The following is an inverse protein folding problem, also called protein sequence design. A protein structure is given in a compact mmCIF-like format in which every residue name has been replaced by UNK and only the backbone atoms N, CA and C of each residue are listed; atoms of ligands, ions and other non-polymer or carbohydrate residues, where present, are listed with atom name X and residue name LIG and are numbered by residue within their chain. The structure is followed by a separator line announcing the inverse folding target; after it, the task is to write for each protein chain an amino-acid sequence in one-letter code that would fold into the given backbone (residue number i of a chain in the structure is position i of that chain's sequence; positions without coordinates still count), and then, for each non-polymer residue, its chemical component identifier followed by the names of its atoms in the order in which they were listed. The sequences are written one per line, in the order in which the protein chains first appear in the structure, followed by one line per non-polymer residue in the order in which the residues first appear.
data_IF_144459266648
#
_entry.id   IF_144459266648
#
_cell.length_a   1.000
_cell.length_b   1.000
_cell.length_c   1.000
_cell.angle_alpha   90.00
_cell.angle_beta   90.00
_cell.angle_gamma   90.00
#
_symmetry.space_group_name_H-M   'P 1'
#
loop_
_entity.id
_entity.type
_entity.pdbx_description
1 polymer ?
#
# COMPACT_ATOMS: atom_id res chain seq x y z
N UNK A 1 4.49 19.23 -21.94
CA UNK A 1 5.63 19.99 -22.18
C UNK A 1 6.36 21.01 -20.95
N UNK A 2 5.54 21.34 -19.63
CA UNK A 2 5.39 22.05 -18.56
C UNK A 2 6.50 21.47 -17.57
N UNK A 3 6.56 20.20 -17.48
CA UNK A 3 7.79 19.35 -16.76
C UNK A 3 9.14 19.93 -16.96
N UNK A 4 9.39 19.25 -18.11
CA UNK A 4 10.81 19.94 -18.67
C UNK A 4 11.62 21.31 -18.24
N UNK A 5 10.65 22.47 -18.57
CA UNK A 5 10.83 23.54 -18.03
C UNK A 5 11.06 23.53 -16.57
N UNK A 6 9.79 23.10 -15.74
CA UNK A 6 10.73 23.02 -14.53
C UNK A 6 11.67 22.15 -13.90
N UNK A 7 11.64 21.11 -14.34
CA UNK A 7 13.42 19.97 -14.12
C UNK A 7 14.14 20.90 -14.71
N UNK A 8 14.35 21.51 -15.52
CA UNK A 8 15.65 22.46 -16.41
C UNK A 8 15.56 23.57 -15.13
N UNK A 9 14.77 24.27 -14.20
CA UNK A 9 15.08 25.49 -13.42
C UNK A 9 15.46 24.84 -12.10
N UNK A 10 15.06 23.49 -12.03
CA UNK A 10 15.45 23.33 -10.66
C UNK A 10 17.20 22.57 -10.47
N UNK A 11 17.41 21.90 -11.60
CA UNK A 11 18.62 21.89 -12.22
C UNK A 11 19.37 23.11 -12.16
N UNK A 12 18.81 24.20 -12.76
CA UNK A 12 19.66 25.78 -13.15
C UNK A 12 20.06 26.35 -11.19
N UNK A 13 19.08 26.04 -10.88
CA UNK A 13 18.58 27.01 -9.05
C UNK A 13 20.03 25.72 -8.37
N UNK A 14 19.90 24.87 -8.54
CA UNK A 14 21.31 24.14 -7.61
C UNK A 14 22.76 24.04 -8.43
N UNK A 15 22.43 24.33 -9.50
CA UNK A 15 23.54 25.13 -10.16
C UNK A 15 24.26 26.37 -9.66
N UNK A 16 23.79 27.38 -9.54
CA UNK A 16 23.14 28.37 -8.56
C UNK A 16 24.09 28.45 -7.52
N UNK A 17 23.44 27.61 -6.47
CA UNK A 17 23.87 27.21 -5.14
C UNK A 17 25.57 26.63 -5.15
N UNK A 18 25.58 25.92 -6.06
CA UNK A 18 27.18 25.39 -6.29
C UNK A 18 28.28 26.14 -7.10
N UNK A 19 27.52 26.84 -7.77
CA UNK A 19 28.07 28.57 -8.40
C UNK A 19 28.27 29.68 -7.67
N UNK A 20 28.53 29.69 -6.53
CA UNK A 20 29.02 30.45 -5.59
C UNK A 20 30.95 31.12 -6.15
N UNK A 21 30.91 30.07 -6.77
CA UNK A 21 32.56 30.10 -7.33
C UNK A 21 32.46 30.11 -8.97
N UNK A 22 32.67 31.65 -9.79
CA UNK A 22 32.64 31.43 -11.29
C UNK A 22 31.46 31.39 -11.77
N UNK A 23 31.78 31.84 -13.10
CA UNK A 23 30.48 31.94 -13.99
C UNK A 23 30.67 32.29 -15.03
N UNK A 24 29.56 32.72 -16.16
CA UNK A 24 29.32 33.70 -17.36
C UNK A 24 29.14 32.57 -18.52
N UNK A 25 27.66 32.82 -19.69
CA UNK A 25 27.09 32.29 -20.93
C UNK A 25 27.20 30.73 -20.68
N UNK A 26 26.52 30.77 -21.68
CA UNK A 26 24.99 31.65 -22.75
C UNK A 26 25.02 30.46 -24.24
N UNK A 27 23.29 31.59 -24.09
CA UNK A 27 22.70 31.26 -25.29
C UNK A 27 22.26 30.03 -26.20
N UNK A 28 20.53 29.85 -25.73
CA UNK A 28 19.28 30.14 -26.68
C UNK A 28 19.41 28.72 -28.30
N UNK A 29 18.15 28.07 -28.27
CA UNK A 29 17.44 27.65 -29.61
C UNK A 29 16.50 26.64 -29.36
N UNK A 30 15.40 26.21 -29.53
CA UNK A 30 14.33 26.98 -30.77
C UNK A 30 14.21 25.69 -31.90
N UNK A 31 13.06 25.22 -32.39
CA UNK A 31 11.74 25.16 -31.84
C UNK A 31 11.02 24.51 -33.30
N UNK A 32 9.58 24.49 -32.76
CA UNK A 32 8.53 24.15 -33.63
C UNK A 32 8.45 22.55 -34.18
N UNK A 33 7.53 21.90 -35.07
CA UNK A 33 6.20 21.89 -35.33
C UNK A 33 5.95 20.53 -36.33
N UNK A 34 4.66 19.85 -36.36
CA UNK A 34 3.52 19.60 -35.99
C UNK A 34 2.31 19.15 -37.14
N UNK A 35 1.79 18.25 -36.54
CA UNK A 35 0.59 17.61 -36.63
C UNK A 35 -0.39 16.69 -38.33
N UNK A 36 -1.70 16.30 -38.34
CA UNK A 36 -2.03 16.04 -39.43
C UNK A 36 -1.67 14.38 -38.99
N UNK A 37 -2.73 12.85 -39.49
CA UNK A 37 -4.44 13.10 -39.82
C UNK A 37 -4.63 11.61 -39.84
N UNK A 38 -6.51 11.79 -40.06
CA UNK A 38 -7.00 10.84 -40.80
C UNK A 38 -7.96 9.48 -39.41
N UNK A 39 -9.36 9.94 -40.11
CA UNK A 39 -10.14 8.97 -40.02
C UNK A 39 -9.79 7.58 -40.44
N UNK A 40 -10.83 6.46 -40.02
CA UNK A 40 -12.45 6.84 -39.80
C UNK A 40 -12.70 4.93 -40.20
N UNK A 41 -13.57 4.57 -38.85
CA UNK A 41 -14.93 3.69 -39.25
C UNK A 41 -15.60 3.08 -38.47
N UNK A 42 -17.49 2.57 -38.31
CA UNK A 42 -18.16 2.41 -37.42
C UNK A 42 -18.87 1.30 -38.11
N UNK A 43 -20.02 1.02 -36.91
CA UNK A 43 -20.82 -0.25 -37.50
C UNK A 43 -20.58 -1.77 -36.98
N UNK A 44 -20.61 -2.13 -36.00
CA UNK A 44 -22.07 -3.43 -35.73
C UNK A 44 -22.66 -3.46 -34.63
N UNK A 45 -24.17 -2.77 -35.29
CA UNK A 45 -25.37 -2.94 -34.21
C UNK A 45 -26.28 -4.37 -34.94
N UNK A 46 -26.61 -5.21 -33.74
CA UNK A 46 -27.59 -6.16 -33.49
C UNK A 46 -27.54 -7.12 -32.55
N UNK A 47 -27.61 -7.26 -31.75
CA UNK A 47 -29.71 -7.15 -30.80
C UNK A 47 -29.73 -8.79 -31.18
N UNK A 48 -30.20 -9.26 -29.60
CA UNK A 48 -30.76 -10.58 -29.02
C UNK A 48 -30.82 -10.74 -27.65
N UNK A 49 -31.89 -10.22 -27.01
CA UNK A 49 -32.69 -10.43 -25.81
C UNK A 49 -33.17 -11.47 -26.17
N UNK A 50 -33.12 -12.41 -24.85
CA UNK A 50 -34.07 -13.36 -24.11
C UNK A 50 -33.64 -14.38 -23.23
N UNK A 51 -34.00 -14.33 -21.85
CA UNK A 51 -33.76 -15.29 -20.28
C UNK A 51 -32.99 -16.74 -20.46
N UNK A 52 -33.05 -17.08 -19.46
CA UNK A 52 -33.93 -17.35 -18.12
C UNK A 52 -33.10 -16.81 -16.83
N UNK A 53 -34.02 -16.56 -15.90
CA UNK A 53 -33.95 -16.19 -14.37
C UNK A 53 -32.85 -16.63 -13.87
N UNK A 54 -32.46 -16.41 -12.41
CA UNK A 54 -31.25 -16.47 -12.12
C UNK A 54 -31.57 -17.90 -10.65
N UNK A 55 -31.16 -19.31 -10.70
CA UNK A 55 -30.66 -19.75 -9.98
C UNK A 55 -29.26 -20.20 -9.65
N UNK A 56 -28.84 -20.40 -8.02
CA UNK A 56 -27.46 -19.90 -8.13
C UNK A 56 -26.63 -22.10 -7.68
N UNK A 57 -26.75 -22.06 -8.84
CA UNK A 57 -26.42 -23.43 -9.20
C UNK A 57 -24.98 -23.48 -8.55
N UNK A 58 -24.66 -24.62 -7.73
CA UNK A 58 -23.51 -24.89 -7.08
C UNK A 58 -22.36 -26.12 -7.85
N UNK A 59 -22.80 -26.18 -8.83
CA UNK A 59 -22.36 -27.41 -9.88
C UNK A 59 -21.42 -27.09 -11.08
N UNK A 60 -21.07 -25.84 -11.14
CA UNK A 60 -20.20 -25.40 -12.04
C UNK A 60 -18.98 -26.01 -11.74
N UNK A 61 -18.17 -26.43 -13.18
CA UNK A 61 -16.96 -27.30 -12.89
C UNK A 61 -16.03 -26.27 -12.77
N UNK A 62 -14.82 -26.21 -11.98
CA UNK A 62 -13.48 -25.56 -12.06
C UNK A 62 -13.95 -24.52 -10.97
N UNK A 63 -15.04 -24.11 -9.92
CA UNK A 63 -15.00 -23.39 -9.24
C UNK A 63 -14.54 -23.93 -7.76
N UNK A 64 -14.27 -23.06 -6.67
CA UNK A 64 -13.70 -23.33 -5.22
C UNK A 64 -14.65 -23.75 -4.17
N UNK A 65 -14.62 -24.56 -3.64
CA UNK A 65 -15.49 -24.61 -2.31
C UNK A 65 -14.89 -24.73 -1.02
N UNK A 66 -15.40 -24.57 0.40
CA UNK A 66 -14.74 -24.78 2.00
C UNK A 66 -15.61 -25.40 2.25
N UNK A 67 -15.33 -26.86 3.45
CA UNK A 67 -16.47 -27.25 4.33
C UNK A 67 -16.61 -26.02 4.82
N UNK A 68 -18.02 -25.95 5.44
CA UNK A 68 -18.69 -25.22 6.68
C UNK A 68 -18.14 -25.13 7.79
N UNK A 69 -17.55 -26.14 8.28
CA UNK A 69 -17.06 -26.65 9.42
C UNK A 69 -15.30 -26.19 9.46
N UNK A 70 -14.82 -26.57 8.63
CA UNK A 70 -13.03 -25.83 8.13
C UNK A 70 -13.41 -24.55 8.36
N UNK A 71 -14.16 -23.63 7.82
CA UNK A 71 -13.98 -22.41 7.44
C UNK A 71 -13.74 -21.87 9.00
N UNK A 72 -14.35 -21.77 10.78
CA UNK A 72 -13.81 -21.29 11.53
C UNK A 72 -12.41 -20.97 11.61
N UNK A 73 -11.51 -22.16 10.70
CA UNK A 73 -9.84 -22.03 11.18
C UNK A 73 -9.18 -20.65 10.32
N UNK A 74 -8.26 -20.76 10.34
CA UNK A 74 -7.44 -19.63 9.85
C UNK A 74 -7.37 -19.52 8.46
N UNK A 75 -6.56 -20.80 7.99
CA UNK A 75 -6.45 -21.44 6.64
C UNK A 75 -6.81 -22.66 6.10
N UNK A 76 -8.56 -22.79 6.07
CA UNK A 76 -9.24 -23.85 5.71
C UNK A 76 -8.52 -24.63 4.62
N UNK A 77 -8.52 -25.71 4.44
CA UNK A 77 -8.15 -26.81 3.21
C UNK A 77 -9.61 -25.93 2.11
N UNK A 78 -9.59 -25.52 1.24
CA UNK A 78 -9.99 -25.53 -0.11
C UNK A 78 -10.07 -26.26 -0.98
N UNK A 79 -11.33 -26.67 -1.78
CA UNK A 79 -11.47 -27.30 -2.88
C UNK A 79 -11.81 -26.99 -3.97
N UNK A 80 -11.20 -27.48 -5.58
CA UNK A 80 -11.93 -27.50 -6.63
C UNK A 80 -12.80 -28.36 -6.97
N UNK A 81 -13.44 -28.04 -7.82
CA UNK A 81 -14.99 -29.08 -8.55
C UNK A 81 -14.48 -29.41 -9.63
N UNK A 82 -14.16 -30.90 -9.64
CA UNK A 82 -13.85 -31.32 -10.79
C UNK A 82 -14.89 -32.02 -11.74
N UNK A 83 -14.39 -32.08 -13.23
CA UNK A 83 -15.48 -33.07 -14.21
C UNK A 83 -15.95 -34.51 -13.68
N UNK A 84 -15.39 -34.61 -13.12
CA UNK A 84 -15.57 -36.21 -12.56
C UNK A 84 -16.07 -36.66 -10.89
N UNK A 85 -16.92 -35.76 -10.75
CA UNK A 85 -17.33 -35.79 -9.63
C UNK A 85 -16.83 -35.83 -8.11
N UNK A 86 -15.67 -34.81 -8.79
CA UNK A 86 -14.47 -35.32 -7.39
C UNK A 86 -14.10 -33.67 -7.00
N UNK A 87 -13.75 -32.98 -5.57
CA UNK A 87 -13.06 -32.53 -5.39
C UNK A 87 -11.65 -32.81 -5.18
N UNK A 88 -10.70 -31.88 -5.74
CA UNK A 88 -9.08 -31.33 -5.90
C UNK A 88 -9.08 -31.06 -4.30
N UNK A 89 -8.17 -31.14 -3.85
CA UNK A 89 -7.81 -30.38 -2.15
C UNK A 89 -6.62 -29.41 -2.56
N UNK A 90 -6.83 -28.85 -2.31
CA UNK A 90 -5.66 -27.29 -2.28
C UNK A 90 -5.49 -27.07 -0.98
N UNK A 91 -3.72 -27.23 -0.34
CA UNK A 91 -3.60 -26.47 0.84
C UNK A 91 -2.82 -25.10 1.24
N UNK A 92 -3.21 -24.58 2.04
CA UNK A 92 -2.55 -23.16 1.70
C UNK A 92 -0.91 -23.37 2.44
N UNK A 93 0.35 -22.49 1.78
CA UNK A 93 1.56 -22.56 2.12
C UNK A 93 2.25 -20.92 1.59
N UNK A 94 2.88 -20.89 2.53
CA UNK A 94 3.14 -19.11 2.64
C UNK A 94 4.28 -18.83 1.44
N UNK A 95 3.65 -17.63 0.37
CA UNK A 95 4.41 -17.08 -0.74
C UNK A 95 5.83 -16.39 -0.11
N UNK A 96 6.68 -16.80 -0.70
CA UNK A 96 8.17 -16.05 -0.23
C UNK A 96 8.33 -13.97 -0.01
N UNK A 97 7.20 -13.64 0.01
CA UNK A 97 6.58 -12.36 0.31
C UNK A 97 5.49 -12.34 1.48
N UNK A 98 5.40 -13.43 2.29
CA UNK A 98 4.48 -13.08 3.47
C UNK A 98 3.43 -13.61 3.57
N UNK A 99 3.08 -14.29 2.65
CA UNK A 99 1.16 -14.25 2.01
C UNK A 99 1.26 -15.46 1.74
N UNK A 100 -0.28 -16.21 2.94
CA UNK A 100 -0.93 -17.50 2.36
C UNK A 100 -1.23 -17.50 1.06
N UNK A 101 -1.12 -18.65 0.13
CA UNK A 101 -1.62 -18.96 -1.20
C UNK A 101 -1.95 -20.41 -1.06
N UNK A 102 -2.63 -20.84 -2.04
CA UNK A 102 -3.34 -22.09 -1.96
C UNK A 102 -3.00 -23.42 -3.16
N UNK A 103 -2.05 -23.82 -2.91
CA UNK A 103 -1.84 -25.25 -3.85
C UNK A 103 -2.24 -26.42 -4.11
N UNK A 104 -2.38 -27.10 -5.35
CA UNK A 104 -3.03 -28.30 -5.49
C UNK A 104 -2.16 -29.36 -4.50
N UNK A 105 -3.14 -30.55 -4.32
CA UNK A 105 -2.09 -31.68 -3.42
C UNK A 105 -2.87 -33.13 -3.82
N UNK A 106 -2.15 -34.22 -4.11
CA UNK A 106 -3.06 -35.31 -4.89
C UNK A 106 -3.85 -35.67 -3.63
N UNK A 107 -5.03 -35.35 -3.19
CA UNK A 107 -5.67 -35.53 -2.32
C UNK A 107 -7.53 -35.26 -2.57
N UNK A 108 -7.94 -36.30 -3.03
CA UNK A 108 -9.37 -36.18 -3.43
C UNK A 108 -10.37 -36.60 -2.77
N UNK A 109 -11.63 -35.95 -2.92
CA UNK A 109 -13.11 -36.13 -1.73
C UNK A 109 -13.76 -36.44 -3.21
N UNK A 110 -15.00 -36.93 -2.86
CA UNK A 110 -16.17 -37.15 -3.56
C UNK A 110 -17.40 -35.92 -3.44
N UNK A 111 -17.79 -35.46 -5.06
CA UNK A 111 -18.67 -34.76 -4.83
C UNK A 111 -19.88 -35.09 -5.32
N UNK A 112 -21.16 -35.64 -4.21
CA UNK A 112 -22.23 -35.93 -4.18
C UNK A 112 -22.97 -35.40 -3.63
N UNK A 113 -24.45 -35.77 -3.61
CA UNK A 113 -25.54 -34.80 -3.09
C UNK A 113 -25.58 -34.59 -1.24
N UNK A 114 -24.84 -35.64 -0.36
CA UNK A 114 -24.03 -35.72 0.81
C UNK A 114 -22.87 -34.84 1.08
N UNK A 115 -22.57 -35.13 -0.02
CA UNK A 115 -21.09 -34.20 0.42
C UNK A 115 -21.35 -32.78 0.35
N UNK A 116 -22.24 -32.33 -0.80
CA UNK A 116 -22.74 -31.28 -1.30
C UNK A 116 -23.05 -30.08 -0.23
N UNK A 117 -23.92 -30.42 0.78
CA UNK A 117 -24.40 -30.29 1.87
C UNK A 117 -23.27 -29.66 2.90
N UNK A 118 -21.85 -30.02 2.97
CA UNK A 118 -20.89 -29.51 3.53
C UNK A 118 -20.29 -28.48 3.10
N UNK A 119 -20.63 -28.48 1.90
CA UNK A 119 -19.32 -27.08 1.44
C UNK A 119 -20.09 -26.16 1.15
N UNK A 120 -19.39 -24.91 0.91
CA UNK A 120 -19.97 -23.81 0.34
C UNK A 120 -18.82 -23.15 -0.39
N UNK A 121 -19.44 -22.90 -1.76
CA UNK A 121 -19.00 -21.91 -2.50
C UNK A 121 -17.92 -20.75 -1.90
N UNK A 122 -16.66 -20.65 -2.43
CA UNK A 122 -15.76 -19.72 -2.28
C UNK A 122 -15.10 -18.42 -3.16
N UNK A 123 -14.71 -17.36 -2.85
CA UNK A 123 -14.07 -16.49 -4.16
C UNK A 123 -12.71 -16.91 -3.94
N UNK A 124 -11.92 -17.11 -4.76
CA UNK A 124 -10.30 -17.19 -5.38
C UNK A 124 -10.07 -16.56 -6.29
N UNK A 125 -8.94 -16.06 -5.87
CA UNK A 125 -8.26 -14.99 -7.36
C UNK A 125 -6.85 -15.97 -7.87
N UNK A 126 -6.78 -16.33 -9.10
CA UNK A 126 -6.10 -17.42 -9.48
C UNK A 126 -4.70 -16.39 -9.69
N UNK A 127 -3.51 -16.90 -8.77
CA UNK A 127 -2.51 -15.98 -9.00
C UNK A 127 -1.11 -17.04 -9.77
N UNK A 128 -0.98 -18.09 -9.85
CA UNK A 128 -0.41 -18.71 -10.97
C UNK A 128 -1.17 -20.27 -11.45
N UNK A 129 -1.34 -19.88 -12.93
CA UNK A 129 -1.74 -20.90 -13.76
C UNK A 129 -0.87 -21.44 -14.78
N UNK A 130 -0.08 -22.23 -14.56
CA UNK A 130 0.85 -23.10 -15.60
C UNK A 130 0.91 -24.73 -15.99
N UNK A 131 0.84 -25.17 -16.89
CA UNK A 131 0.88 -26.51 -16.83
C UNK A 131 1.17 -27.49 -16.03
N UNK A 132 2.13 -27.11 -15.01
CA UNK A 132 2.57 -27.99 -13.66
C UNK A 132 2.19 -27.17 -12.52
N UNK A 133 1.45 -26.24 -11.99
CA UNK A 133 1.12 -25.95 -10.97
C UNK A 133 0.00 -24.76 -11.20
N UNK A 134 -1.10 -25.29 -10.10
CA UNK A 134 -2.32 -23.83 -10.21
C UNK A 134 -2.06 -23.14 -8.64
N UNK A 135 -2.05 -21.76 -8.57
CA UNK A 135 -1.93 -21.23 -7.03
C UNK A 135 -2.63 -20.53 -7.37
N UNK A 136 -3.36 -20.65 -5.82
CA UNK A 136 -4.95 -19.63 -5.56
C UNK A 136 -4.57 -18.81 -4.12
N UNK A 137 -5.35 -17.58 -4.39
CA UNK A 137 -5.36 -16.98 -2.77
C UNK A 137 -7.27 -17.14 -2.63
N UNK A 138 -7.24 -17.82 -1.63
CA UNK A 138 -8.74 -17.41 -0.84
C UNK A 138 -9.14 -16.46 -0.60
N UNK A 139 -10.05 -15.26 -0.95
CA UNK A 139 -10.45 -14.32 -0.94
C UNK A 139 -11.38 -14.21 0.39
N UNK A 140 -11.51 -14.71 1.67
CA UNK A 140 -11.81 -14.46 2.55
C UNK A 140 -12.87 -13.50 3.33
N UNK A 141 -12.53 -12.42 3.16
CA UNK A 141 -13.15 -11.17 3.08
C UNK A 141 -14.47 -10.62 2.13
N UNK A 142 -14.17 -11.61 0.71
CA UNK A 142 -15.56 -11.50 -0.17
C UNK A 142 -16.85 -13.05 -0.22
N UNK A 143 -16.11 -13.45 0.88
CA UNK A 143 -17.73 -14.84 1.51
C UNK A 143 -18.39 -14.08 1.56
N UNK A 144 -19.45 -14.86 0.86
CA UNK A 144 -21.22 -14.89 0.47
C UNK A 144 -21.47 -15.57 1.83
N UNK A 145 -21.10 -15.14 2.94
CA UNK A 145 -22.07 -15.48 4.30
C UNK A 145 -21.93 -15.06 5.57
N UNK A 146 -20.60 -14.10 5.61
CA UNK A 146 -19.68 -14.17 7.15
C UNK A 146 -20.52 -12.83 7.70
N UNK A 147 -21.43 -12.14 6.75
CA UNK A 147 -22.44 -10.58 6.95
C UNK A 147 -23.57 -11.06 6.03
N UNK A 148 -24.61 -11.64 5.78
CA UNK A 148 -25.53 -11.36 5.83
C UNK A 148 -26.98 -10.61 5.81
N UNK A 149 -26.62 -9.38 6.24
CA UNK A 149 -28.03 -9.04 5.93
C UNK A 149 -28.35 -9.06 4.32
N UNK A 150 -29.21 -8.57 4.03
CA UNK A 150 -30.59 -8.29 2.95
C UNK A 150 -29.85 -7.70 2.20
N UNK A 151 -28.76 -7.87 1.46
CA UNK A 151 -28.17 -7.28 0.60
C UNK A 151 -26.98 -7.58 -0.75
N UNK A 152 -26.82 -7.64 -1.38
CA UNK A 152 -26.02 -8.45 -2.31
C UNK A 152 -25.97 -7.53 -3.59
N UNK A 153 -26.83 -6.40 -3.67
CA UNK A 153 -26.82 -5.51 -4.66
C UNK A 153 -26.08 -4.15 -3.71
N UNK A 154 -26.30 -4.20 -2.23
CA UNK A 154 -26.23 -3.24 -1.64
C UNK A 154 -24.50 -3.32 -1.00
N UNK A 155 -24.03 -4.36 -1.02
CA UNK A 155 -22.38 -4.48 -0.81
C UNK A 155 -21.81 -4.45 -2.08
N UNK A 156 -22.04 -5.06 -3.23
CA UNK A 156 -21.48 -4.91 -4.02
C UNK A 156 -21.49 -3.17 -4.73
N UNK A 157 -22.61 -2.47 -4.36
CA UNK A 157 -22.97 -1.21 -4.73
C UNK A 157 -22.00 -0.30 -3.79
N UNK A 158 -21.79 -0.66 -2.06
CA UNK A 158 -20.60 -0.29 -1.43
C UNK A 158 -19.54 -0.25 -2.11
N UNK A 159 -18.96 -1.40 -2.49
CA UNK A 159 -17.57 -1.18 -3.11
C UNK A 159 -17.16 -0.60 -4.06
N UNK A 160 -17.90 -0.48 -4.89
CA UNK A 160 -18.53 0.23 -5.97
C UNK A 160 -18.04 1.75 -5.52
N UNK A 161 -18.47 2.16 -4.26
CA UNK A 161 -18.49 3.30 -4.40
C UNK A 161 -17.49 3.81 -3.18
N UNK A 162 -17.23 2.85 -2.71
CA UNK A 162 -15.93 2.77 -1.86
C UNK A 162 -14.39 2.63 -2.71
N UNK A 163 -14.75 2.48 -4.27
CA UNK A 163 -13.82 2.37 -5.02
C UNK A 163 -13.93 3.81 -5.65
N UNK A 164 -14.55 4.49 -6.32
CA UNK A 164 -14.96 5.43 -6.63
C UNK A 164 -14.73 6.71 -5.62
N UNK A 165 -14.77 6.38 -4.05
CA UNK A 165 -13.62 7.56 -3.51
C UNK A 165 -12.68 7.46 -3.19
N UNK A 166 -11.55 6.44 -3.52
CA UNK A 166 -10.44 6.52 -3.59
C UNK A 166 -9.89 6.65 -4.59
N UNK A 167 -10.56 6.73 -5.95
CA UNK A 167 -10.38 7.08 -7.30
C UNK A 167 -10.23 8.46 -7.46
N UNK A 168 -11.23 9.52 -6.62
CA UNK A 168 -11.43 10.00 -6.27
C UNK A 168 -10.38 10.88 -5.87
N UNK A 169 -9.95 10.98 -4.56
CA UNK A 169 -8.98 10.79 -3.60
C UNK A 169 -7.36 10.90 -4.59
N UNK A 170 -7.40 10.06 -4.85
CA UNK A 170 -6.33 9.98 -5.80
C UNK A 170 -6.12 10.93 -7.21
N UNK A 171 -7.48 11.27 -7.82
CA UNK A 171 -7.06 12.43 -8.51
C UNK A 171 -6.97 13.60 -8.08
N UNK A 172 -7.68 14.15 -6.64
CA UNK A 172 -8.04 14.99 -6.07
C UNK A 172 -6.26 15.33 -5.71
N UNK A 173 -5.87 14.63 -5.06
CA UNK A 173 -4.25 14.45 -4.89
C UNK A 173 -3.09 14.40 -5.86
N UNK A 174 -3.35 14.46 -7.13
CA UNK A 174 -2.71 14.07 -8.55
C UNK A 174 -1.97 15.50 -8.68
N UNK A 175 -2.36 16.66 -8.04
CA UNK A 175 -2.30 18.30 -8.38
C UNK A 175 -0.53 18.20 -7.64
N UNK A 176 -0.48 17.39 -6.56
CA UNK A 176 0.49 17.64 -5.82
C UNK A 176 2.04 17.00 -7.09
N UNK A 177 1.70 16.53 -7.44
CA UNK A 177 2.77 15.44 -8.54
C UNK A 177 4.29 17.02 -8.26
N UNK A 178 4.11 18.36 -9.02
CA UNK A 178 5.07 19.11 -9.29
C UNK A 178 5.73 19.20 -8.06
N UNK A 179 4.93 19.58 -6.33
CA UNK A 179 5.37 19.36 -5.40
C UNK A 179 6.09 18.33 -5.04
N UNK A 180 5.70 17.03 -5.63
CA UNK A 180 6.51 15.73 -5.09
C UNK A 180 7.73 15.86 -5.47
N UNK A 181 7.87 15.56 -7.12
CA UNK A 181 9.04 15.72 -7.55
C UNK A 181 10.31 16.33 -6.46
N UNK A 182 10.23 18.00 -6.45
CA UNK A 182 10.98 19.11 -5.79
C UNK A 182 10.74 18.33 -4.34
N UNK A 183 10.00 17.92 -3.62
CA UNK A 183 10.03 16.79 -2.33
C UNK A 183 10.83 15.84 -2.40
N UNK A 184 10.89 14.95 -3.21
CA UNK A 184 12.25 14.00 -3.79
C UNK A 184 13.66 14.44 -4.24
N UNK A 185 13.65 15.58 -4.89
CA UNK A 185 15.04 15.99 -5.22
C UNK A 185 15.69 16.54 -3.32
N UNK A 186 14.43 16.99 -2.92
CA UNK A 186 15.11 17.32 -1.27
C UNK A 186 15.71 15.93 -0.66
N UNK A 187 14.72 15.38 -0.90
CA UNK A 187 15.32 13.97 -0.17
C UNK A 187 16.68 13.22 -0.47
N UNK A 188 16.90 13.17 -1.93
CA UNK A 188 17.92 12.76 -2.50
C UNK A 188 19.05 13.67 -2.12
N UNK A 189 19.03 14.97 -2.38
CA UNK A 189 20.43 15.96 -2.19
C UNK A 189 20.17 15.76 -0.64
N UNK A 190 19.48 15.26 0.15
CA UNK A 190 20.00 14.38 1.47
C UNK A 190 20.91 12.74 2.09
N UNK A 191 20.68 12.50 0.54
CA UNK A 191 20.99 11.33 0.94
C UNK A 191 22.35 11.18 0.05
N UNK A 192 22.91 12.60 -0.40
CA UNK A 192 24.03 12.80 -1.04
C UNK A 192 24.60 13.69 -0.26
N UNK A 193 24.34 14.59 0.49
CA UNK A 193 24.95 15.08 1.67
C UNK A 193 23.75 15.23 2.91
N UNK A 194 24.60 14.57 3.99
CA UNK A 194 23.36 14.77 4.92
C UNK A 194 23.30 15.90 6.23
N UNK A 195 24.08 17.11 5.25
CA UNK A 195 24.10 18.53 6.14
C UNK A 195 22.41 19.14 5.38
N UNK A 196 22.37 18.42 4.11
CA UNK A 196 21.18 19.30 3.01
C UNK A 196 20.23 20.19 3.75
N UNK A 197 19.32 18.90 4.39
CA UNK A 197 18.08 19.48 5.34
C UNK A 197 18.62 20.58 6.06
N UNK A 198 19.75 20.50 6.66
CA UNK A 198 20.10 21.39 8.44
C UNK A 198 20.55 22.89 7.12
N UNK A 199 21.03 23.17 6.23
CA UNK A 199 21.06 23.88 5.26
C UNK A 199 20.21 25.04 4.71
N UNK A 200 18.93 24.31 3.89
CA UNK A 200 18.28 25.13 3.51
C UNK A 200 16.91 25.56 4.98
N UNK A 201 17.05 24.80 5.99
CA UNK A 201 16.58 25.14 7.12
C UNK A 201 16.91 26.71 7.59
N UNK A 202 18.81 26.62 7.64
CA UNK A 202 19.20 27.79 8.04
C UNK A 202 19.52 29.02 7.11
N UNK A 203 18.92 28.72 6.27
CA UNK A 203 19.19 29.81 4.85
C UNK A 203 17.50 30.10 4.73
N UNK A 204 16.53 29.77 4.98
CA UNK A 204 15.33 29.36 4.69
C UNK A 204 14.82 28.84 3.36
N UNK A 205 15.56 28.55 2.80
CA UNK A 205 15.00 28.59 1.33
C UNK A 205 13.37 28.04 1.16
N UNK A 206 12.86 28.98 1.00
CA UNK A 206 11.48 28.71 0.13
C UNK A 206 11.33 28.04 -1.07
N UNK A 207 12.27 27.76 -1.73
CA UNK A 207 12.15 27.22 -2.86
C UNK A 207 11.67 25.64 -2.56
N UNK A 208 12.83 24.59 -1.98
CA UNK A 208 12.78 23.42 -0.95
C UNK A 208 11.82 23.30 -0.32
N UNK A 209 11.88 24.60 1.09
CA UNK A 209 10.79 24.73 2.39
C UNK A 209 9.43 24.77 2.16
N UNK A 210 9.19 24.91 1.14
CA UNK A 210 7.58 25.77 0.66
C UNK A 210 6.84 24.27 0.19
N UNK A 211 7.75 23.56 -0.48
CA UNK A 211 7.10 22.31 -1.01
C UNK A 211 7.29 20.63 0.50
N UNK A 212 8.49 21.01 0.93
CA UNK A 212 8.26 20.07 2.39
C UNK A 212 7.29 20.04 3.11
N UNK A 213 7.20 21.90 3.66
CA UNK A 213 5.99 21.85 4.09
C UNK A 213 4.72 21.34 3.09
N UNK A 214 4.33 21.64 2.52
CA UNK A 214 3.14 21.35 1.75
C UNK A 214 2.97 19.64 1.85
N UNK A 215 3.98 18.81 1.59
CA UNK A 215 3.63 17.46 1.68
C UNK A 215 3.72 17.08 3.07
N UNK A 216 4.47 17.36 3.95
CA UNK A 216 4.86 17.51 5.46
C UNK A 216 3.03 17.78 6.08
N UNK A 217 2.51 18.47 5.65
CA UNK A 217 1.04 18.81 6.43
C UNK A 217 0.32 18.07 5.75
N UNK A 218 0.17 17.68 4.32
CA UNK A 218 -0.90 16.89 3.83
C UNK A 218 -0.54 15.36 4.71
N UNK A 219 0.93 14.38 5.07
CA UNK A 219 0.66 13.73 5.60
C UNK A 219 0.57 13.68 6.39
N UNK A 220 1.18 14.84 7.44
CA UNK A 220 0.89 15.36 9.08
C UNK A 220 -1.04 15.34 9.59
N UNK A 221 -1.81 15.65 8.35
CA UNK A 221 -3.59 16.01 8.37
C UNK A 221 -4.03 14.56 8.39
N UNK A 222 -3.62 13.64 7.09
CA UNK A 222 -3.87 12.21 6.51
C UNK A 222 -3.73 11.04 8.72
N UNK A 223 -2.50 11.22 8.92
CA UNK A 223 -2.00 11.31 10.34
C UNK A 223 -2.60 11.70 11.47
N UNK A 224 -3.13 12.20 11.70
CA UNK A 224 -4.10 13.01 12.99
C UNK A 224 -5.41 12.33 12.84
N UNK A 225 -5.99 12.41 11.31
CA UNK A 225 -7.50 12.10 10.65
C UNK A 225 -7.50 10.38 11.23
N UNK A 226 -6.07 9.60 10.43
CA UNK A 226 -6.00 8.03 11.35
C UNK A 226 -5.94 8.17 12.50
N UNK A 227 -5.51 9.08 13.39
CA UNK A 227 -5.48 8.37 14.81
C UNK A 227 -6.47 9.24 15.55
N UNK A 228 -7.47 9.65 14.98
CA UNK A 228 -8.15 10.36 15.57
C UNK A 228 -9.80 9.29 15.62
N UNK A 229 -9.55 8.29 14.42
CA UNK A 229 -10.50 6.93 14.40
C UNK A 229 -9.87 5.80 15.03
N UNK A 230 -8.73 5.57 15.60
CA UNK A 230 -8.27 4.98 16.26
C UNK A 230 -8.22 4.84 17.33
N UNK A 231 -9.12 4.54 18.86
CA UNK A 231 -9.30 4.43 20.12
C UNK A 231 -8.25 3.39 20.73
N UNK A 232 -6.79 3.37 20.25
CA UNK A 232 -5.75 2.79 20.90
C UNK A 232 -5.08 3.46 22.36
N UNK A 233 -4.30 2.36 22.94
CA UNK A 233 -3.53 3.00 23.85
C UNK A 233 -2.14 3.79 23.24
N UNK A 234 -2.09 4.91 24.44
CA UNK A 234 -1.35 5.95 23.83
C UNK A 234 0.32 5.10 23.72
N UNK A 235 0.40 4.20 24.33
CA UNK A 235 1.88 3.34 24.35
C UNK A 235 2.19 3.04 23.20
N UNK A 236 0.46 2.14 22.54
CA UNK A 236 1.34 1.61 21.27
C UNK A 236 1.04 3.18 20.25
N UNK A 237 0.52 3.88 20.33
CA UNK A 237 0.76 4.97 19.10
C UNK A 237 1.86 5.52 19.38
N UNK A 238 2.36 5.82 21.14
CA UNK A 238 4.11 6.54 20.83
C UNK A 238 4.89 5.92 20.18
N UNK A 239 4.83 4.22 20.39
CA UNK A 239 6.29 3.38 19.84
C UNK A 239 6.04 3.08 18.75
N UNK A 240 4.82 3.27 17.93
CA UNK A 240 4.86 3.03 16.67
C UNK A 240 5.10 3.89 15.42
N UNK A 241 5.07 5.40 16.11
CA UNK A 241 5.34 6.44 15.70
C UNK A 241 7.04 6.55 16.06
N UNK A 242 7.76 6.17 16.95
CA UNK A 242 9.28 6.11 17.43
C UNK A 242 10.27 5.07 16.29
N UNK A 243 9.62 4.14 16.20
CA UNK A 243 10.03 2.84 15.56
C UNK A 243 10.38 2.66 14.03
N UNK A 244 11.37 3.13 13.21
CA UNK A 244 10.80 3.26 11.55
C UNK A 244 11.05 1.48 10.84
N UNK A 245 10.78 0.71 11.72
CA UNK A 245 10.95 -0.52 11.27
C UNK A 245 10.47 -1.68 12.18
N UNK A 246 9.64 -3.01 11.62
CA UNK A 246 9.02 -3.87 12.43
C UNK A 246 9.35 -5.09 11.71
N UNK A 247 8.86 -5.99 12.64
CA UNK A 247 9.07 -7.42 11.95
C UNK A 247 8.03 -8.51 12.35
N UNK A 248 6.89 -9.10 11.76
CA UNK A 248 5.89 -9.57 11.52
C UNK A 248 5.79 -11.30 11.83
N UNK A 249 5.55 -11.79 13.14
CA UNK A 249 5.51 -13.39 13.68
C UNK A 249 3.63 -13.61 13.16
N UNK A 250 3.36 -14.88 12.47
CA UNK A 250 1.94 -15.18 12.49
C UNK A 250 2.05 -16.21 14.07
N UNK A 251 1.09 -15.81 14.29
CA UNK A 251 1.01 -17.04 15.67
C UNK A 251 0.01 -18.19 15.41
N UNK A 252 0.36 -18.78 14.64
CA UNK A 252 0.30 -20.21 14.94
C UNK A 252 -0.48 -20.44 15.83
N UNK A 253 -1.93 -20.56 16.31
CA UNK A 253 -2.43 -21.27 17.46
C UNK A 253 -1.59 -21.76 18.28
N UNK A 254 -1.19 -21.28 19.41
CA UNK A 254 -0.55 -21.77 20.67
C UNK A 254 -1.85 -22.09 21.89
N UNK A 255 -2.47 -23.10 22.34
CA UNK A 255 -3.09 -23.83 23.36
C UNK A 255 -3.80 -22.46 24.09
N UNK A 256 -5.08 -22.56 24.21
CA UNK A 256 -5.87 -22.92 25.49
C UNK A 256 -6.21 -21.41 26.67
N UNK A 257 -5.28 -20.83 26.09
CA UNK A 257 -5.81 -19.10 26.79
C UNK A 257 -6.57 -18.48 25.70
N UNK A 258 -7.71 -17.75 26.37
CA UNK A 258 -8.68 -16.46 25.59
C UNK A 258 -7.95 -15.37 25.00
N UNK A 259 -6.66 -15.67 24.30
CA UNK A 259 -5.72 -14.35 24.02
C UNK A 259 -6.97 -12.82 23.49
N UNK A 260 -6.51 -12.25 23.78
CA UNK A 260 -7.35 -10.78 23.28
C UNK A 260 -6.60 -9.99 23.03
N UNK A 261 -6.55 -9.14 21.41
CA UNK A 261 -6.35 -8.34 20.98
C UNK A 261 -5.82 -7.04 22.06
N UNK A 262 -4.41 -6.44 22.05
CA UNK A 262 -3.40 -5.55 22.83
C UNK A 262 -4.09 -4.51 22.45
N UNK A 263 -4.68 -3.90 21.19
CA UNK A 263 -4.98 -2.80 20.58
C UNK A 263 -6.85 -2.72 20.94
N UNK A 264 -7.67 -3.99 20.87
CA UNK A 264 -8.90 -3.33 20.65
C UNK A 264 -9.77 -4.50 21.65
N UNK A 265 -8.83 -5.22 22.39
CA UNK A 265 -9.50 -6.29 23.52
C UNK A 265 -10.46 -6.97 22.78
N UNK A 266 -11.15 -7.17 21.83
CA UNK A 266 -11.72 -8.61 20.97
C UNK A 266 -10.85 -9.66 21.14
N UNK A 267 -11.37 -10.93 21.69
CA UNK A 267 -10.56 -11.93 21.30
C UNK A 267 -9.96 -12.53 19.85
N UNK A 268 -9.03 -13.27 20.15
CA UNK A 268 -8.60 -13.75 18.57
C UNK A 268 -7.01 -12.60 18.09
N UNK A 269 -6.17 -13.74 17.88
CA UNK A 269 -4.34 -12.99 17.66
C UNK A 269 -4.37 -13.25 15.98
N UNK A 270 -4.05 -12.83 15.26
CA UNK A 270 -3.73 -13.06 13.98
C UNK A 270 -1.91 -12.95 14.13
N UNK A 271 -1.03 -12.18 14.31
CA UNK A 271 -0.10 -12.01 14.53
C UNK A 271 0.78 -10.88 15.92
N UNK A 272 1.93 -11.35 16.24
CA UNK A 272 2.47 -10.43 16.94
C UNK A 272 3.99 -9.57 16.02
N UNK A 273 3.53 -8.14 16.50
CA UNK A 273 4.26 -7.34 15.79
C UNK A 273 5.69 -7.00 16.42
N UNK A 274 7.01 -6.97 16.25
CA UNK A 274 7.96 -6.65 17.09
C UNK A 274 8.61 -5.47 16.28
N UNK A 275 8.38 -4.20 17.20
CA UNK A 275 9.28 -3.01 16.60
C UNK A 275 10.98 -2.71 16.87
N UNK A 276 11.34 -2.32 15.72
CA UNK A 276 12.71 -1.88 15.84
C UNK A 276 13.56 -0.85 14.60
N UNK A 277 14.76 -0.53 14.72
CA UNK A 277 15.36 -0.14 14.08
C UNK A 277 15.69 1.59 14.73
N UNK A 278 16.57 2.10 14.33
CA UNK A 278 17.16 3.14 14.72
C UNK A 278 16.07 4.13 14.68
N UNK A 279 16.10 5.13 15.63
CA UNK A 279 15.61 6.66 15.94
C UNK A 279 16.10 7.44 15.22
N UNK A 280 15.04 8.17 14.79
CA UNK A 280 15.58 9.42 13.94
C UNK A 280 15.21 10.93 13.90
N UNK A 281 15.93 12.20 13.44
CA UNK A 281 15.10 13.14 13.38
C UNK A 281 14.30 13.91 12.76
N UNK A 282 12.78 13.67 12.62
CA UNK A 282 11.69 13.74 12.13
C UNK A 282 11.86 15.21 10.95
N UNK A 283 12.57 15.92 11.25
CA UNK A 283 13.20 17.51 10.70
C UNK A 283 14.19 17.19 9.37
N UNK A 284 15.45 16.58 10.21
CA UNK A 284 16.54 16.50 9.31
C UNK A 284 17.11 14.34 9.03
N UNK A 285 16.11 13.93 9.28
CA UNK A 285 16.42 12.45 8.98
C UNK A 285 17.28 11.79 9.28
N UNK A 286 18.94 12.47 9.73
CA UNK A 286 19.81 12.01 10.73
C UNK A 286 19.23 10.84 12.01
N UNK A 287 20.00 9.92 12.25
CA UNK A 287 19.97 9.10 13.33
C UNK A 287 19.96 9.85 14.54
N UNK A 288 19.08 9.51 15.56
CA UNK A 288 19.11 9.85 16.86
C UNK A 288 20.32 9.11 17.87
N UNK A 289 20.58 9.32 19.03
CA UNK A 289 21.08 8.29 20.16
C UNK A 289 20.01 7.67 20.50
N UNK A 290 20.09 6.68 21.46
CA UNK A 290 19.28 5.50 21.73
C UNK A 290 17.67 6.44 22.21
N UNK A 291 16.56 5.86 22.28
CA UNK A 291 15.51 6.62 22.82
C UNK A 291 15.53 6.92 24.32
N UNK A 292 14.74 8.10 24.52
CA UNK A 292 14.80 8.89 25.55
C UNK A 292 14.43 7.82 27.00
N UNK A 293 16.05 7.40 27.53
CA UNK A 293 15.32 6.40 28.36
C UNK A 293 14.30 6.87 29.75
N UNK A 294 13.50 8.15 29.43
CA UNK A 294 12.57 8.21 30.83
C UNK A 294 10.94 8.06 29.90
N UNK A 295 10.71 7.42 28.72
CA UNK A 295 9.92 7.29 28.08
C UNK A 295 9.84 5.66 28.04
N UNK A 296 8.97 5.06 28.70
CA UNK A 296 8.69 3.10 28.55
C UNK A 296 8.16 3.24 27.02
N UNK A 297 8.65 2.27 26.44
CA UNK A 297 7.84 2.11 25.04
C UNK A 297 7.82 0.42 24.87
N UNK A 298 6.78 0.01 24.96
CA UNK A 298 5.94 -1.41 24.14
C UNK A 298 6.19 -1.97 22.88
N UNK A 299 7.16 -2.48 22.81
CA UNK A 299 8.34 -2.94 21.75
C UNK A 299 7.35 -4.20 21.03
N UNK A 300 6.76 -4.68 21.84
CA UNK A 300 5.15 -6.24 21.18
C UNK A 300 4.35 -6.32 21.30
N UNK A 301 3.78 -6.38 20.45
CA UNK A 301 2.02 -6.44 19.95
C UNK A 301 1.18 -7.04 19.25
N UNK A 302 1.11 -7.83 20.29
CA UNK A 302 -0.37 -9.05 19.68
C UNK A 302 -1.54 -8.39 19.02
N UNK A 303 -1.98 -8.94 17.77
CA UNK A 303 -2.92 -8.36 17.25
C UNK A 303 -3.57 -9.08 16.59
N UNK A 304 -5.29 -8.56 16.24
CA UNK A 304 -6.25 -9.39 15.54
C UNK A 304 -5.85 -8.69 14.46
N UNK A 305 -6.47 -9.50 12.82
CA UNK A 305 -6.35 -9.19 11.57
C UNK A 305 -6.89 -7.47 11.42
N UNK A 306 -7.49 -7.16 11.69
CA UNK A 306 -8.02 -6.02 11.50
C UNK A 306 -7.28 -4.56 12.04
N UNK A 307 -6.73 -5.50 13.92
CA UNK A 307 -5.31 -4.27 14.15
C UNK A 307 -4.02 -4.38 13.26
N UNK A 308 -3.68 -5.45 12.79
CA UNK A 308 -2.75 -5.60 11.80
C UNK A 308 -2.45 -4.88 10.40
N UNK A 309 -3.56 -4.66 10.05
CA UNK A 309 -3.79 -3.68 8.99
C UNK A 309 -3.71 -2.45 9.47
N UNK A 310 -4.54 -1.82 10.33
CA UNK A 310 -4.68 -0.26 10.92
C UNK A 310 -3.07 -0.37 11.63
N UNK A 311 -2.15 -0.79 12.08
CA UNK A 311 -1.12 -0.76 12.23
C UNK A 311 -0.28 -0.24 11.36
N UNK A 312 -0.26 -1.14 10.18
CA UNK A 312 0.65 -0.85 9.13
C UNK A 312 0.75 0.25 8.56
N UNK A 313 -0.35 1.12 8.34
CA UNK A 313 -1.46 1.92 7.69
C UNK A 313 -0.99 2.98 8.50
N UNK A 314 -1.02 2.91 10.12
CA UNK A 314 -0.69 3.73 10.99
C UNK A 314 0.98 3.85 10.83
N UNK A 315 1.71 2.87 10.68
CA UNK A 315 2.84 2.74 10.42
C UNK A 315 3.35 3.55 8.81
N UNK A 316 3.06 3.26 8.19
CA UNK A 316 3.32 3.66 7.08
C UNK A 316 3.20 5.19 7.00
N UNK A 317 1.88 6.12 7.66
CA UNK A 317 2.09 7.63 7.14
C UNK A 317 2.95 8.61 8.40
N UNK A 318 2.82 7.56 9.96
CA UNK A 318 3.84 7.87 10.65
C UNK A 318 5.37 7.87 10.24
N UNK A 319 5.84 7.43 9.51
CA UNK A 319 7.19 6.92 8.85
C UNK A 319 7.03 7.24 6.82
N UNK A 320 6.57 7.64 6.69
CA UNK A 320 6.38 7.96 5.30
C UNK A 320 7.71 8.98 5.03
N UNK A 321 8.14 9.74 5.39
CA UNK A 321 9.12 11.16 5.32
C UNK A 321 10.26 10.18 4.94
N UNK A 322 10.53 9.40 5.64
CA UNK A 322 11.75 8.48 6.53
C UNK A 322 12.06 7.11 5.32
N UNK A 323 10.64 6.38 4.73
CA UNK A 323 10.85 5.58 3.66
C UNK A 323 10.82 6.35 2.87
N UNK A 324 10.58 7.26 1.87
CA UNK A 324 10.74 7.70 1.12
C UNK A 324 12.44 7.74 0.95
N UNK A 325 12.68 9.04 2.14
CA UNK A 325 14.22 8.65 1.92
C UNK A 325 15.32 7.81 2.49
N UNK A 326 14.84 6.50 3.09
CA UNK A 326 15.53 5.03 2.89
C UNK A 326 15.54 4.56 0.94
N UNK A 327 14.65 4.80 0.72
CA UNK A 327 14.49 4.14 -0.71
C UNK A 327 15.17 4.98 -1.88
N UNK A 328 15.07 6.67 -1.60
CA UNK A 328 16.43 7.49 -2.18
C UNK A 328 17.55 7.07 -1.91
N UNK A 329 17.94 7.45 -1.02
CA UNK A 329 18.91 6.58 0.10
C UNK A 329 19.76 5.11 -0.84
N UNK A 330 19.03 4.55 -0.79
CA UNK A 330 19.37 3.25 -1.46
C UNK A 330 19.61 3.10 -3.01
N UNK A 331 18.78 4.36 -3.87
CA UNK A 331 19.13 4.62 -4.85
C UNK A 331 20.43 4.98 -5.30
N UNK A 332 20.89 6.44 -4.22
CA UNK A 332 21.93 7.12 -4.78
C UNK A 332 22.90 5.81 -4.30
N UNK A 333 23.22 5.23 -3.23
CA UNK A 333 23.95 3.86 -3.17
C UNK A 333 24.63 3.11 -4.37
N UNK A 334 22.91 2.56 -4.66
CA UNK A 334 23.25 2.15 -5.92
C UNK A 334 24.18 2.43 -7.20
N UNK A 335 23.68 3.84 -7.34
CA UNK A 335 24.74 4.69 -8.60
C UNK A 335 25.72 4.70 -7.98
N UNK A 336 26.24 4.88 -6.59
CA UNK A 336 27.50 4.84 -5.90
C UNK A 336 28.38 3.62 -6.38
N UNK A 337 27.65 2.81 -5.93
CA UNK A 337 28.30 1.50 -5.67
C UNK A 337 28.68 0.90 -7.12
N UNK A 338 28.17 1.36 -8.57
CA UNK A 338 28.57 1.31 -9.94
C UNK A 338 29.43 2.68 -10.23
N UNK A 339 29.20 3.25 -9.89
CA UNK A 339 30.01 4.22 -10.31
C UNK A 339 30.71 5.26 -8.98
N UNK A 340 31.39 5.07 -8.48
CA UNK A 340 32.37 6.48 -7.32
C UNK A 340 32.53 7.17 -7.79
N UNK A 341 32.97 7.60 -9.45
CA UNK A 341 33.46 8.97 -9.68
C UNK A 341 32.36 9.65 -10.38
N UNK A 342 31.02 9.39 -10.39
CA UNK A 342 29.88 10.06 -10.57
C UNK A 342 29.98 11.29 -9.05
N UNK A 343 30.09 12.48 -10.10
CA UNK A 343 29.40 13.48 -9.10
C UNK A 343 28.17 13.68 -9.11
N UNK A 344 27.74 13.81 -7.40
CA UNK A 344 26.82 14.40 -6.92
C UNK A 344 25.33 14.70 -8.17
N UNK A 345 25.74 15.58 -8.82
CA UNK A 345 24.57 16.52 -9.36
C UNK A 345 24.76 15.43 -10.88
N UNK A 346 25.14 14.36 -11.01
CA UNK A 346 24.61 13.45 -12.08
C UNK A 346 23.98 12.46 -11.35
N UNK A 347 24.37 11.90 -10.33
CA UNK A 347 23.38 10.97 -9.44
C UNK A 347 22.33 11.76 -9.45
N UNK A 348 21.87 13.29 -9.12
CA UNK A 348 20.77 13.22 -8.82
C UNK A 348 19.78 13.46 -10.20
N UNK A 349 20.56 13.98 -11.25
CA UNK A 349 19.26 14.64 -12.35
C UNK A 349 19.42 12.94 -12.74
N UNK A 350 20.16 11.66 -13.38
CA UNK A 350 19.65 10.38 -13.55
C UNK A 350 18.69 9.76 -12.68
N UNK A 351 18.62 9.94 -11.43
CA UNK A 351 17.64 9.65 -10.53
C UNK A 351 16.05 10.44 -11.00
N UNK A 352 16.25 11.74 -11.03
CA UNK A 352 15.18 12.63 -11.24
C UNK A 352 14.63 12.32 -12.72
N UNK A 353 15.56 11.49 -14.15
CA UNK A 353 14.99 11.27 -14.62
C UNK A 353 14.12 9.72 -15.39
N UNK A 354 14.23 9.10 -13.56
CA UNK A 354 13.26 7.86 -13.60
C UNK A 354 12.14 8.59 -13.31
N UNK A 355 10.97 8.56 -14.26
CA UNK A 355 9.82 9.17 -14.42
C UNK A 355 8.78 8.19 -13.82
N UNK A 356 8.99 6.73 -14.37
CA UNK A 356 8.20 5.82 -13.49
C UNK A 356 8.47 5.33 -12.36
N UNK A 357 9.72 5.30 -11.32
CA UNK A 357 9.79 5.32 -10.36
C UNK A 357 9.10 6.80 -9.36
N UNK A 358 9.61 7.91 -9.89
CA UNK A 358 8.83 8.84 -9.45
C UNK A 358 7.30 8.69 -9.28
N UNK A 359 6.68 8.35 -10.43
CA UNK A 359 5.50 8.38 -10.62
C UNK A 359 4.60 7.40 -9.57
N UNK A 360 5.33 6.14 -9.93
CA UNK A 360 5.05 4.68 -8.92
C UNK A 360 5.25 5.44 -7.22
N UNK A 361 6.02 5.52 -6.73
CA UNK A 361 6.11 5.97 -5.53
C UNK A 361 5.03 7.45 -4.89
N UNK A 362 4.78 8.37 -6.06
CA UNK A 362 3.73 9.46 -5.39
C UNK A 362 2.75 8.30 -5.80
N UNK A 363 2.53 7.39 -6.48
CA UNK A 363 1.11 6.40 -6.28
C UNK A 363 0.76 6.03 -5.11
N UNK A 364 1.82 5.05 -4.31
CA UNK A 364 2.38 4.10 -3.37
C UNK A 364 1.64 5.61 -1.89
N UNK A 365 2.16 6.62 -2.18
CA UNK A 365 2.05 7.70 -1.09
C UNK A 365 0.66 8.08 -1.27
N UNK A 366 -0.21 9.02 -2.22
CA UNK A 366 -1.31 9.11 -2.98
C UNK A 366 -2.48 7.93 -2.41
N UNK A 367 -2.37 6.46 -2.67
CA UNK A 367 -2.97 5.05 -1.88
C UNK A 367 -2.88 5.18 -0.57
N UNK A 368 -2.18 5.04 -0.05
CA UNK A 368 -1.83 5.70 1.53
C UNK A 368 -3.15 6.74 2.13
N UNK A 369 -2.55 7.91 1.66
CA UNK A 369 -3.44 9.18 1.90
C UNK A 369 -5.02 8.78 1.27
N UNK A 370 -5.25 8.29 0.08
CA UNK A 370 -6.58 8.15 -0.09
C UNK A 370 -7.63 6.97 0.93
N UNK A 371 -7.04 5.54 1.31
CA UNK A 371 -7.10 4.40 2.24
C UNK A 371 -7.47 5.35 3.59
N UNK A 372 -6.90 6.52 4.19
CA UNK A 372 -6.75 6.84 5.51
C UNK A 372 -8.45 7.42 5.06
N UNK A 373 -8.27 8.35 4.03
CA UNK A 373 -9.73 9.43 4.00
C UNK A 373 -10.66 8.50 3.59
N UNK A 374 -11.01 6.75 2.99
CA UNK A 374 -11.75 6.20 2.55
C UNK A 374 -12.03 5.42 4.51
N UNK A 375 -11.20 5.52 5.67
CA UNK A 375 -11.32 4.61 6.57
C UNK A 375 -12.23 5.88 7.03
N UNK A 376 -11.85 6.70 7.40
CA UNK A 376 -12.39 7.82 8.19
C UNK A 376 -13.80 8.48 7.66
N UNK A 377 -14.19 8.58 6.46
CA UNK A 377 -15.26 8.40 6.15
C UNK A 377 -16.54 7.21 6.63
N UNK A 378 -15.79 6.25 6.58
CA UNK A 378 -17.01 4.68 6.92
C UNK A 378 -16.98 5.11 8.08
N UNK A 379 -15.51 5.26 8.95
CA UNK A 379 -15.92 6.20 10.42
C UNK A 379 -17.00 6.96 10.85
N UNK A 380 -16.94 7.65 10.34
CA UNK A 380 -18.42 8.86 10.16
C UNK A 380 -19.57 8.66 9.65
N UNK A 381 -19.45 7.76 8.80
CA UNK A 381 -20.93 7.15 8.20
C UNK A 381 -21.64 6.37 9.52
N UNK A 382 -20.81 5.61 10.18
CA UNK A 382 -21.13 4.50 11.48
C UNK A 382 -21.48 4.90 12.06
N UNK A 383 -21.01 5.81 13.10
CA UNK A 383 -21.23 6.93 14.10
C UNK A 383 -22.27 7.77 13.65
N UNK A 384 -22.41 8.28 12.81
CA UNK A 384 -23.54 9.29 11.92
C UNK A 384 -24.64 8.40 12.25
N UNK A 385 -24.97 7.06 11.80
CA UNK A 385 -26.38 6.11 12.05
C UNK A 385 -26.60 5.76 12.99
N UNK A 386 -26.01 6.45 14.38
CA UNK A 386 -26.27 6.52 15.54
C UNK A 386 -27.14 7.54 16.37
N UNK A 387 -27.29 8.53 15.49
CA UNK A 387 -28.55 9.18 16.17
C UNK A 387 -29.67 9.55 15.61
#
# INVERSE_FOLDING_TARGET
MTNRRAKAKAVQLQQEIMAGNQGTGGVQGSGSRALDDMEELAEFANDSDSDPAWTPEIDKPGEFVADQSDLAQDYPPIWRVDNKLLLQKYVPFDDQSGKILYRHVSTYSAWNEESKKKYVRIPVCVRVLNQVETIVEFLRNEMPGHNTPRGEGEVARNTVNQNQLVEKSMDETKSYQDVFEVYIQTLISQALDSNFLKEIFQEQDDYFLSRVKSIDSLTEDRRRRLVQITPWARTILTSLATFPAYDVMVELGQNGMQQCCGACHQPGIAVRIVLQGQTYNSATLAPTAAAPAQQQYDKTFQLCQTCSARFELLHKICHQKYMMFVECAKRVNQQIAHDSSKAATAILNELLADEHWLAMLFKEVRSIWAEIELLERLYRLQTGSQQ
#
